data_IF_217096406125
#
_entry.id   IF_217096406125
#
_cell.length_a   1.000
_cell.length_b   1.000
_cell.length_c   1.000
_cell.angle_alpha   90.00
_cell.angle_beta   90.00
_cell.angle_gamma   90.00
#
_symmetry.space_group_name_H-M   'P 1'
#
loop_
_entity.id
_entity.type
_entity.pdbx_description
1 polymer ?
#
# COMPACT_ATOMS: atom_id res chain seq x y z
N UNK A 1 16.36 18.95 -12.57
CA UNK A 1 16.18 19.61 -12.62
C UNK A 1 15.86 19.86 -12.61
N UNK A 2 15.97 19.66 -12.26
CA UNK A 2 15.82 19.86 -12.03
C UNK A 2 15.35 20.15 -12.00
N UNK A 3 15.45 20.56 -11.97
CA UNK A 3 15.56 21.31 -11.57
C UNK A 3 15.52 22.12 -10.95
N UNK A 4 15.41 22.13 -11.30
CA UNK A 4 15.16 22.95 -10.74
C UNK A 4 14.99 23.41 -10.73
N UNK A 5 15.42 23.35 -10.55
CA UNK A 5 15.31 24.48 -10.99
C UNK A 5 14.58 24.77 -10.21
N UNK A 6 15.01 24.92 -10.52
CA UNK A 6 14.74 25.92 -9.80
C UNK A 6 14.02 26.49 -9.66
N UNK A 7 13.90 26.77 -9.34
CA UNK A 7 13.68 27.88 -8.57
C UNK A 7 12.90 28.12 -8.92
N UNK A 8 13.48 28.30 -8.03
CA UNK A 8 12.39 29.33 -7.96
C UNK A 8 11.13 29.90 -7.36
N UNK A 9 10.69 29.43 -6.50
CA UNK A 9 11.00 30.59 -6.29
C UNK A 9 9.25 30.74 -4.93
N UNK A 10 9.22 31.27 -4.38
CA UNK A 10 7.68 31.18 -3.72
C UNK A 10 7.30 30.68 -3.17
N UNK A 11 7.89 29.94 -1.69
CA UNK A 11 7.00 28.67 -1.21
C UNK A 11 6.57 27.85 -1.86
N UNK A 12 6.87 27.57 -3.42
CA UNK A 12 6.88 26.60 -4.07
C UNK A 12 8.44 25.08 -3.52
N UNK A 13 7.79 24.08 -3.20
CA UNK A 13 8.16 23.00 -2.44
C UNK A 13 9.45 22.35 -3.57
N UNK A 14 10.55 22.50 -3.44
CA UNK A 14 11.86 21.56 -4.30
C UNK A 14 11.51 20.62 -4.45
N UNK A 15 12.28 20.17 -5.42
CA UNK A 15 12.35 18.61 -5.65
C UNK A 15 12.90 17.81 -4.90
N UNK A 16 14.24 18.10 -4.24
CA UNK A 16 14.78 17.67 -3.40
C UNK A 16 13.82 17.44 -1.75
N UNK A 17 13.10 18.39 -1.39
CA UNK A 17 12.37 17.93 -0.60
C UNK A 17 10.77 17.37 -0.59
N UNK A 18 10.22 17.00 -1.61
CA UNK A 18 9.63 16.36 -2.57
C UNK A 18 10.25 14.90 -1.86
N UNK A 19 10.87 14.38 -3.15
CA UNK A 19 11.81 13.61 -2.97
C UNK A 19 11.93 12.55 -1.24
N UNK A 20 12.64 13.45 -0.40
CA UNK A 20 13.02 13.05 0.97
C UNK A 20 11.67 12.83 1.66
N UNK A 21 10.36 13.27 1.58
CA UNK A 21 9.00 12.80 1.82
C UNK A 21 8.96 12.31 1.75
N UNK A 22 8.94 11.72 0.41
CA UNK A 22 8.32 10.29 -0.33
C UNK A 22 9.62 9.39 0.16
N UNK A 23 10.64 9.52 0.07
CA UNK A 23 11.46 8.37 0.89
C UNK A 23 11.31 7.91 1.81
N UNK A 24 11.16 8.61 2.99
CA UNK A 24 10.86 8.45 4.25
C UNK A 24 9.67 7.42 4.14
N UNK A 25 8.61 8.10 3.71
CA UNK A 25 7.25 7.71 3.54
C UNK A 25 7.27 6.03 2.83
N UNK A 26 8.31 5.78 1.78
CA UNK A 26 8.15 4.28 1.04
C UNK A 26 9.03 3.57 2.49
N UNK A 27 10.01 4.09 2.87
CA UNK A 27 11.10 3.00 3.84
C UNK A 27 10.01 2.50 4.80
N UNK A 28 8.89 3.75 5.47
CA UNK A 28 8.04 3.30 6.70
C UNK A 28 7.36 2.03 6.24
N UNK A 29 6.56 2.13 4.84
CA UNK A 29 5.72 1.58 4.55
C UNK A 29 6.41 -0.30 4.63
N UNK A 30 7.71 0.04 3.79
CA UNK A 30 8.71 -0.94 3.79
C UNK A 30 8.79 -1.68 4.70
N UNK A 31 9.40 -0.96 5.96
CA UNK A 31 8.96 -1.44 7.27
C UNK A 31 8.21 -2.42 7.98
N UNK A 32 7.16 -1.55 7.78
CA UNK A 32 5.66 -2.41 7.75
C UNK A 32 5.80 -3.81 7.37
N UNK A 33 5.84 -3.48 5.85
CA UNK A 33 5.45 -5.09 5.46
C UNK A 33 6.31 -6.26 5.52
N UNK A 34 8.14 -5.89 6.10
CA UNK A 34 8.78 -6.88 6.76
C UNK A 34 8.72 -7.07 8.05
N UNK A 35 7.67 -6.69 8.71
CA UNK A 35 6.84 -6.73 10.39
C UNK A 35 6.86 -7.84 10.09
N UNK A 36 7.10 -8.55 11.32
CA UNK A 36 6.60 -9.57 12.06
C UNK A 36 5.35 -9.37 12.46
N UNK A 37 5.39 -8.23 12.61
CA UNK A 37 3.60 -8.23 13.29
C UNK A 37 2.62 -8.34 11.78
N UNK A 38 3.08 -7.94 10.91
CA UNK A 38 2.49 -8.04 9.79
C UNK A 38 2.37 -9.30 9.01
N UNK A 39 3.06 -10.08 8.86
CA UNK A 39 3.18 -11.70 8.60
C UNK A 39 2.05 -12.16 9.47
N UNK A 40 2.33 -12.26 10.65
CA UNK A 40 1.53 -13.19 11.56
C UNK A 40 0.09 -12.57 11.46
N UNK A 41 0.03 -11.40 10.74
CA UNK A 41 -1.86 -10.28 11.04
C UNK A 41 -2.11 -11.32 9.73
N UNK A 42 -1.32 -10.74 8.73
CA UNK A 42 -1.74 -11.98 7.36
C UNK A 42 -2.08 -12.99 7.03
N UNK A 43 -1.29 -13.97 7.94
CA UNK A 43 -1.36 -15.42 8.33
C UNK A 43 -2.59 -15.40 9.17
N UNK A 44 -3.28 -15.12 9.96
CA UNK A 44 -4.16 -15.04 10.71
C UNK A 44 -5.54 -14.97 9.86
N UNK A 45 -5.37 -13.86 8.94
CA UNK A 45 -6.30 -12.85 7.78
C UNK A 45 -6.71 -14.02 6.88
N UNK A 46 -5.65 -14.85 6.32
CA UNK A 46 -5.53 -15.84 5.21
C UNK A 46 -6.63 -17.25 6.10
N UNK A 47 -5.65 -17.51 7.47
CA UNK A 47 -6.58 -18.94 8.33
C UNK A 47 -8.22 -18.46 8.27
N UNK A 48 -8.73 -17.11 8.56
CA UNK A 48 -9.63 -17.00 8.73
C UNK A 48 -10.46 -16.75 7.80
N UNK A 49 -10.07 -16.45 6.61
CA UNK A 49 -10.94 -16.97 5.15
C UNK A 49 -10.60 -17.70 4.87
N UNK A 50 -10.48 -19.12 5.08
CA UNK A 50 -10.17 -20.82 4.85
C UNK A 50 -9.27 -20.15 3.33
N UNK A 51 -8.34 -19.10 3.01
CA UNK A 51 -7.56 -19.02 1.94
C UNK A 51 -8.73 -18.83 0.31
N UNK A 52 -9.03 -18.08 0.80
CA UNK A 52 -10.27 -17.73 -0.42
C UNK A 52 -10.65 -16.61 -0.53
N UNK A 53 -10.18 -15.92 -1.59
CA UNK A 53 -9.86 -14.71 -2.71
C UNK A 53 -11.39 -13.54 -2.26
N UNK A 54 -11.10 -13.02 -1.76
CA UNK A 54 -12.58 -12.19 -1.34
C UNK A 54 -13.10 -11.41 -2.15
N UNK A 55 -12.07 -11.44 -3.55
CA UNK A 55 -12.81 -11.15 -4.81
C UNK A 55 -12.74 -11.86 -6.01
N UNK A 56 -13.04 -13.14 -6.28
CA UNK A 56 -13.07 -14.11 -6.81
C UNK A 56 -12.99 -15.42 -6.86
N UNK A 57 -13.25 -15.28 -5.11
CA UNK A 57 -13.12 -16.87 -4.65
C UNK A 57 -12.32 -17.78 -4.73
N UNK A 58 -11.49 -17.94 -5.58
CA UNK A 58 -10.05 -18.43 -6.09
C UNK A 58 -9.38 -18.49 -4.85
N UNK A 59 -8.48 -19.26 -4.44
CA UNK A 59 -7.29 -19.56 -4.12
C UNK A 59 -6.54 -18.60 -3.48
N UNK A 60 -6.71 -17.67 -2.12
CA UNK A 60 -5.96 -16.82 -1.52
C UNK A 60 -4.58 -17.20 -1.13
N UNK A 61 -3.30 -16.28 -1.72
CA UNK A 61 -2.01 -16.50 -1.39
C UNK A 61 -1.65 -14.81 -0.32
N UNK A 62 -2.17 -13.77 -0.17
CA UNK A 62 -2.12 -13.05 0.50
C UNK A 62 -2.97 -12.05 0.80
N UNK A 63 -2.61 -11.38 2.09
CA UNK A 63 -3.32 -10.32 2.71
C UNK A 63 -3.95 -8.70 1.88
N UNK A 64 -4.44 -8.47 1.36
CA UNK A 64 -5.03 -6.89 0.62
C UNK A 64 -5.59 -6.17 1.76
N UNK A 65 -4.72 -4.75 1.51
CA UNK A 65 -5.54 -3.92 2.10
C UNK A 65 -6.93 -3.02 1.27
N UNK A 66 -7.91 -3.00 1.43
CA UNK A 66 -9.31 -2.33 0.56
C UNK A 66 -8.58 -1.48 0.64
N UNK A 67 -8.21 -0.33 1.53
CA UNK A 67 -7.58 1.31 1.79
C UNK A 67 -6.61 0.94 1.61
N UNK A 68 -5.68 1.47 0.74
CA UNK A 68 -4.06 0.87 0.51
C UNK A 68 -3.12 1.76 1.95
N UNK A 69 -2.49 1.10 2.74
CA UNK A 69 -1.87 2.18 3.52
C UNK A 69 -1.30 3.79 2.97
N UNK A 70 -0.88 3.61 1.75
CA UNK A 70 -0.73 5.43 1.31
C UNK A 70 -1.70 5.92 1.33
N UNK A 71 -3.24 5.58 1.29
CA UNK A 71 -4.10 6.42 1.40
C UNK A 71 -4.44 6.49 3.00
N UNK A 72 -4.26 5.62 3.67
CA UNK A 72 -4.36 5.55 4.98
C UNK A 72 -3.95 4.78 6.02
N UNK A 73 -2.81 5.22 6.29
CA UNK A 73 -1.52 4.72 7.38
C UNK A 73 -2.35 4.01 8.26
N UNK A 74 -3.14 4.71 9.31
CA UNK A 74 -3.81 4.27 10.57
C UNK A 74 -4.83 2.91 10.20
N UNK A 75 -5.43 2.55 8.99
CA UNK A 75 -6.08 1.38 8.72
C UNK A 75 -5.28 0.25 8.26
N UNK A 76 -3.84 0.27 8.68
CA UNK A 76 -2.74 -0.56 8.26
C UNK A 76 -3.13 -1.97 9.03
N UNK A 77 -2.97 -1.88 10.31
CA UNK A 77 -3.91 -3.57 11.16
C UNK A 77 -4.96 -3.38 11.65
N UNK A 78 -6.12 -2.37 10.92
CA UNK A 78 -7.60 -2.90 11.03
C UNK A 78 -7.78 -4.02 10.27
N UNK A 79 -8.41 -5.12 10.82
CA UNK A 79 -9.10 -6.13 10.32
C UNK A 79 -10.76 -5.92 9.17
N UNK A 80 -11.39 -5.08 9.86
CA UNK A 80 -12.31 -4.56 9.03
C UNK A 80 -11.36 -3.84 7.32
N UNK A 81 -10.28 -3.68 7.04
CA UNK A 81 -9.27 -3.08 6.09
C UNK A 81 -8.66 -4.03 5.45
N UNK A 82 -9.14 -5.01 6.37
CA UNK A 82 -7.79 -6.55 5.52
C UNK A 82 -8.59 -7.48 5.04
N UNK A 83 -8.37 -7.62 3.76
CA UNK A 83 -8.73 -9.30 2.95
C UNK A 83 -7.83 -10.04 2.50
N UNK A 84 -8.31 -11.19 2.20
CA UNK A 84 -7.91 -12.53 1.44
C UNK A 84 -7.88 -12.09 -0.15
N UNK A 85 -6.37 -11.89 -0.33
CA UNK A 85 -6.61 -12.33 -1.88
C UNK A 85 -5.28 -12.84 -2.76
N UNK A 86 -6.22 -13.32 -3.40
CA UNK A 86 -5.16 -13.89 -5.00
C UNK A 86 -4.49 -12.79 -5.68
N UNK A 87 -3.39 -13.49 -6.06
CA UNK A 87 -2.09 -12.26 -6.33
C UNK A 87 -3.10 -11.55 -7.73
N UNK A 88 -3.55 -12.33 -8.70
CA UNK A 88 -4.03 -11.68 -10.31
C UNK A 88 -5.15 -10.73 -9.82
N UNK A 89 -5.79 -10.53 -8.70
CA UNK A 89 -6.85 -10.16 -8.17
C UNK A 89 -6.01 -8.46 -7.42
N UNK A 90 -5.14 -8.84 -6.44
CA UNK A 90 -4.54 -7.75 -6.54
C UNK A 90 -3.94 -6.88 -7.36
N UNK A 91 -3.17 -7.32 -8.38
CA UNK A 91 -2.65 -7.27 -9.15
C UNK A 91 -3.21 -6.41 -9.86
N UNK A 92 -4.54 -6.73 -10.31
CA UNK A 92 -5.94 -5.85 -11.25
C UNK A 92 -6.32 -5.21 -10.50
N UNK A 93 -6.38 -4.99 -9.04
CA UNK A 93 -7.08 -3.63 -8.31
C UNK A 93 -6.01 -2.53 -8.26
N UNK A 94 -4.66 -3.02 -7.89
CA UNK A 94 -3.64 -1.59 -8.14
C UNK A 94 -3.59 -1.16 -9.19
N UNK A 95 -3.49 -1.62 -9.84
CA UNK A 95 -3.59 -1.27 -11.73
C UNK A 95 -4.93 0.01 -12.16
N UNK A 96 -6.21 -0.43 -11.42
CA UNK A 96 -7.41 0.26 -11.43
C UNK A 96 -7.17 1.09 -10.65
N UNK A 97 -6.66 1.59 -9.34
CA UNK A 97 -6.31 2.37 -7.86
C UNK A 97 -4.94 3.55 -9.04
N UNK A 98 -4.39 2.89 -9.63
CA UNK A 98 -3.25 3.94 -10.48
C UNK A 98 -4.46 4.52 -10.98
N UNK A 99 -5.14 4.15 -12.12
CA UNK A 99 -5.81 4.67 -12.83
C UNK A 99 -6.56 5.96 -12.49
N UNK A 100 -7.31 5.48 -11.32
CA UNK A 100 -8.00 6.73 -10.47
C UNK A 100 -7.37 7.94 -10.12
N UNK A 101 -6.25 7.36 -10.11
CA UNK A 101 -5.04 8.43 -9.43
C UNK A 101 -4.35 9.00 -10.68
N UNK A 102 -4.64 8.47 -11.90
CA UNK A 102 -4.28 9.73 -12.86
C UNK A 102 -5.06 10.51 -13.48
#
# INVERSE_FOLDING_TARGET
>A
MKPQKLTIAGGRRTTVDYNRNRWKYDKQVKQFYNSKLWRETSKQVLLQNDYVCAMCGGEATMTDHIVSVKKDWNKRLDWNNLQASCKACNDSKAIRERRKNN
#
